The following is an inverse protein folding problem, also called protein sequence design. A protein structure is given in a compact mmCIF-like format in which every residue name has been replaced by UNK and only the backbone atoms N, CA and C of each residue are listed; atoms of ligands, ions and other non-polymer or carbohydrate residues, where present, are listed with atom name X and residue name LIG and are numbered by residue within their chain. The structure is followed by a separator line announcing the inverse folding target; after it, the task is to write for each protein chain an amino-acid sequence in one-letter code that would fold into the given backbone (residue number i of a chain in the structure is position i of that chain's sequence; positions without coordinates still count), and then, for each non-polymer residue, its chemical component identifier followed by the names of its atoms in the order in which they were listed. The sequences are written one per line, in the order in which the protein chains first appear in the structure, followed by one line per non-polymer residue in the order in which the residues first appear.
data_IF_846686428613
#
_entry.id   IF_846686428613
#
_cell.length_a   1.000
_cell.length_b   1.000
_cell.length_c   1.000
_cell.angle_alpha   90.00
_cell.angle_beta   90.00
_cell.angle_gamma   90.00
#
_symmetry.space_group_name_H-M   'P 1'
#
loop_
_entity.id
_entity.type
_entity.pdbx_description
1 polymer ?
#
# COMPACT_ATOMS: atom_id res chain seq x y z
N UNK A 1 4.17 16.39 -17.15
CA UNK A 1 2.70 16.18 -16.61
C UNK A 1 3.08 15.63 -14.99
N UNK A 2 2.68 16.83 -13.92
CA UNK A 2 3.30 16.80 -12.77
C UNK A 2 1.77 16.23 -12.47
N UNK A 3 2.07 14.93 -11.74
CA UNK A 3 0.67 14.71 -10.84
C UNK A 3 0.78 15.23 -9.95
N UNK A 4 -0.31 16.12 -9.25
CA UNK A 4 -0.29 16.73 -7.87
C UNK A 4 -0.40 15.33 -6.38
N UNK A 5 0.50 15.57 -5.75
CA UNK A 5 0.59 14.36 -4.61
C UNK A 5 -0.76 14.09 -3.98
N UNK A 6 -0.72 12.90 -4.22
CA UNK A 6 -2.02 12.49 -3.27
C UNK A 6 -2.26 12.89 -1.43
N UNK A 7 -3.02 13.31 -0.71
CA UNK A 7 -3.29 13.66 0.08
C UNK A 7 -1.97 13.22 1.31
N UNK A 8 -1.99 13.93 2.04
CA UNK A 8 -0.65 13.49 2.95
C UNK A 8 -1.13 12.42 3.89
N UNK A 9 -2.68 12.14 4.18
CA UNK A 9 -3.12 11.34 5.16
C UNK A 9 -2.36 9.87 4.56
N UNK A 10 -2.89 9.54 3.15
CA UNK A 10 -3.02 7.83 2.10
C UNK A 10 -1.59 8.31 1.51
N UNK A 11 -0.92 9.27 1.85
CA UNK A 11 0.45 9.22 0.46
C UNK A 11 1.28 7.58 0.59
N UNK A 12 1.13 7.31 1.65
CA UNK A 12 2.04 5.59 1.53
C UNK A 12 1.02 4.47 0.47
N UNK A 13 0.20 5.16 0.21
CA UNK A 13 -0.09 4.14 -1.20
C UNK A 13 0.62 3.39 -1.97
N UNK A 14 1.70 4.17 -2.05
CA UNK A 14 2.70 4.04 -3.11
C UNK A 14 3.38 2.71 -2.64
N UNK A 15 3.58 2.76 -1.03
CA UNK A 15 4.34 1.86 -0.60
C UNK A 15 3.70 0.38 -0.54
N UNK A 16 2.18 0.57 -0.29
CA UNK A 16 2.15 -0.37 -0.21
C UNK A 16 1.59 -1.25 -1.62
N UNK A 17 1.49 -0.33 -2.66
CA UNK A 17 1.22 -1.14 -3.96
C UNK A 17 2.69 -1.48 -4.77
N UNK A 18 4.68 -1.32 -4.33
CA UNK A 18 5.40 -1.25 -4.42
C UNK A 18 6.15 -2.50 -3.53
N UNK A 19 5.52 -2.47 -2.39
CA UNK A 19 5.74 -3.51 -1.84
C UNK A 19 5.68 -5.44 -2.15
N UNK A 20 6.45 -5.87 -2.85
CA UNK A 20 6.73 -7.22 -3.31
C UNK A 20 5.98 -8.23 -1.78
N UNK A 21 6.20 -8.35 -0.72
CA UNK A 21 5.53 -8.82 0.34
C UNK A 21 3.71 -8.90 0.03
N UNK A 22 3.48 -8.04 -1.06
CA UNK A 22 1.93 -8.13 -0.69
C UNK A 22 1.21 -9.02 -1.06
N UNK A 23 2.03 -9.96 -1.97
CA UNK A 23 1.45 -11.23 -2.51
C UNK A 23 0.40 -12.06 -1.62
N UNK A 24 1.09 -11.85 -0.11
CA UNK A 24 0.23 -12.67 0.57
C UNK A 24 -0.54 -11.96 2.11
N UNK A 25 -0.35 -10.62 1.67
CA UNK A 25 -0.76 -9.84 2.53
C UNK A 25 -3.06 -9.35 2.02
N UNK A 26 -3.33 -10.37 2.55
CA UNK A 26 -4.94 -10.15 1.99
C UNK A 26 -5.50 -8.39 2.55
N UNK A 27 -5.04 -7.86 3.65
CA UNK A 27 -5.22 -6.17 3.72
C UNK A 27 -4.91 -5.83 2.80
N UNK A 28 -3.77 -5.63 2.27
CA UNK A 28 -3.03 -4.46 1.21
C UNK A 28 -3.74 -4.87 0.25
N UNK A 29 -4.52 -6.35 -0.35
CA UNK A 29 -5.22 -6.05 -1.60
C UNK A 29 -6.75 -5.53 -0.78
N UNK A 30 -7.56 -5.96 0.10
CA UNK A 30 -8.86 -5.47 0.24
C UNK A 30 -8.27 -3.46 -0.04
N UNK A 31 -7.46 -3.44 0.78
CA UNK A 31 -7.29 -1.45 0.61
C UNK A 31 -7.15 -1.48 -0.78
N UNK A 32 -6.75 -1.82 -1.78
CA UNK A 32 -7.52 -1.27 -3.16
C UNK A 32 -8.56 -1.73 -3.93
N UNK A 33 -8.83 -3.05 -3.18
CA UNK A 33 -10.25 -3.27 -3.09
C UNK A 33 -11.32 -2.00 -2.57
N UNK A 34 -10.96 -1.80 -1.67
CA UNK A 34 -12.15 -0.71 -1.17
C UNK A 34 -11.67 0.62 -1.72
N UNK A 35 -10.61 1.00 -2.06
CA UNK A 35 -10.19 2.06 -2.90
C UNK A 35 -11.18 2.05 -3.74
N UNK A 36 -10.90 1.31 -4.90
CA UNK A 36 -12.02 1.30 -6.17
C UNK A 36 -12.41 0.24 -6.75
N UNK A 37 -12.91 -0.70 -6.65
CA UNK A 37 -13.48 -2.07 -6.82
C UNK A 37 -13.07 -2.34 -8.38
N UNK A 38 -14.40 -1.16 -9.25
CA UNK A 38 -13.94 -1.09 -10.59
C UNK A 38 -12.85 -1.47 -11.56
N UNK A 39 -12.13 -0.08 -10.56
CA UNK A 39 -11.10 -0.11 -11.15
C UNK A 39 -9.54 -1.47 -10.94
N UNK A 40 -9.94 -1.64 -9.70
CA UNK A 40 -9.30 -2.79 -9.10
C UNK A 40 -9.01 -4.12 -10.25
N UNK A 41 -10.33 -4.05 -10.59
CA UNK A 41 -10.90 -5.64 -11.41
C UNK A 41 -10.17 -5.11 -13.40
N UNK A 42 -10.53 -3.92 -13.33
CA UNK A 42 -9.71 -3.55 -14.90
C UNK A 42 -8.43 -3.93 -15.15
N UNK A 43 -7.63 -3.08 -13.67
CA UNK A 43 -6.78 -3.39 -14.14
C UNK A 43 -5.73 -5.03 -13.63
N UNK A 44 -6.56 -5.67 -13.42
CA UNK A 44 -6.43 -7.49 -13.22
C UNK A 44 -5.68 -7.17 -11.80
N UNK A 45 -6.00 -6.44 -11.22
CA UNK A 45 -5.37 -6.30 -9.67
C UNK A 45 -3.84 -5.97 -9.27
N UNK A 46 -3.66 -5.33 -10.29
CA UNK A 46 -2.51 -4.76 -10.34
C UNK A 46 -2.41 -3.32 -9.41
N UNK A 47 -2.12 -3.21 -8.55
CA UNK A 47 -2.03 -1.80 -7.49
C UNK A 47 -1.20 -0.98 -7.73
N UNK A 48 0.05 -1.09 -8.40
CA UNK A 48 1.03 -0.06 -9.04
C UNK A 48 0.07 0.32 -10.69
N UNK A 49 -0.42 -0.58 -11.32
CA UNK A 49 -1.34 0.22 -12.44
C UNK A 49 -2.72 1.26 -12.13
N UNK A 50 -3.56 0.49 -10.85
CA UNK A 50 -4.76 1.16 -10.43
C UNK A 50 -4.29 2.66 -10.01
N UNK A 51 -3.13 2.28 -9.27
CA UNK A 51 -2.99 4.19 -9.00
C UNK A 51 -2.38 4.93 -9.74
N UNK A 52 -1.86 4.61 -10.92
CA UNK A 52 -1.63 5.12 -12.39
C UNK A 52 -3.14 5.76 -13.05
N UNK A 53 -4.11 5.09 -12.67
CA UNK A 53 -5.05 5.31 -13.50
C UNK A 53 -6.72 5.82 -12.63
N UNK A 54 -6.32 5.83 -11.21
CA UNK A 54 -7.33 6.33 -10.31
C UNK A 54 -7.77 8.33 -10.36
N UNK A 55 -8.59 9.03 -10.51
CA UNK A 55 -9.20 9.55 -10.79
C UNK A 55 -8.75 10.39 -9.02
N UNK A 56 -7.88 11.49 -9.28
CA UNK A 56 -8.11 12.40 -7.83
C UNK A 56 -8.98 12.27 -7.02
N UNK A 57 -10.60 12.79 -7.37
CA UNK A 57 -11.43 13.16 -6.53
C UNK A 57 -11.29 11.68 -5.92
N UNK A 58 -11.65 10.62 -6.30
CA UNK A 58 -11.51 9.80 -5.76
C UNK A 58 -10.65 8.88 -4.80
N UNK A 59 -10.08 10.02 -4.88
CA UNK A 59 -8.47 9.34 -3.85
C UNK A 59 -8.74 10.58 -2.17
N UNK A 60 -9.31 11.67 -2.91
CA UNK A 60 -9.57 12.80 -2.21
C UNK A 60 -10.80 12.73 -0.88
N UNK A 61 -11.96 11.52 -1.63
CA UNK A 61 -12.71 11.08 -1.14
C UNK A 61 -12.65 9.92 0.21
N UNK A 62 -11.45 8.89 -0.46
CA UNK A 62 -11.06 7.94 0.32
C UNK A 62 -9.97 8.71 1.45
N UNK A 63 -9.31 9.72 1.56
CA UNK A 63 -8.72 10.02 2.43
C UNK A 63 -9.52 10.88 3.97
N UNK A 64 -11.08 10.69 3.14
CA UNK A 64 -12.22 11.75 4.07
C UNK A 64 -13.08 10.05 4.98
N UNK A 65 -12.53 8.84 3.99
CA UNK A 65 -13.47 7.65 4.54
C UNK A 65 -12.99 6.94 6.03
N UNK A 66 -13.65 7.16 6.97
CA UNK A 66 -13.23 6.09 7.99
C UNK A 66 -13.07 4.81 8.23
N UNK A 67 -13.56 4.69 7.51
CA UNK A 67 -13.69 2.83 7.23
C UNK A 67 -12.68 2.30 6.31
N UNK A 68 -11.86 3.30 5.17
CA UNK A 68 -11.47 3.22 4.50
C UNK A 68 -9.92 3.43 5.48
N UNK A 69 -9.64 4.51 6.16
CA UNK A 69 -8.56 4.63 6.58
C UNK A 69 -8.01 3.81 7.45
N UNK A 70 -9.24 3.32 8.23
CA UNK A 70 -8.88 1.97 9.81
C UNK A 70 -8.18 1.14 8.82
N UNK A 71 -8.96 0.62 7.37
CA UNK A 71 -8.31 -0.69 6.75
C UNK A 71 -6.60 -0.15 6.20
N UNK A 72 -6.50 1.02 5.58
CA UNK A 72 -5.14 1.45 5.41
C UNK A 72 -4.34 1.82 6.55
N UNK A 73 -4.37 1.87 7.87
CA UNK A 73 -3.71 1.58 8.98
C UNK A 73 -3.33 1.03 9.23
N UNK A 74 -4.08 -0.21 8.99
CA UNK A 74 -3.61 -1.73 9.32
C UNK A 74 -2.70 -1.96 8.47
N UNK A 75 -2.90 -1.74 7.51
CA UNK A 75 -1.97 -2.57 6.09
C UNK A 75 -0.97 -1.66 6.20
N UNK A 76 -0.82 -0.81 6.65
CA UNK A 76 0.87 0.08 6.92
C UNK A 76 1.00 -0.32 8.27
N UNK A 77 0.69 -0.60 9.43
CA UNK A 77 1.35 -1.27 10.46
C UNK A 77 1.64 -2.49 10.15
N UNK A 78 0.88 -3.58 8.90
CA UNK A 78 1.42 -4.85 8.97
C UNK A 78 2.36 -4.65 7.95
N UNK A 79 2.66 -3.80 7.00
CA UNK A 79 3.92 -3.52 6.59
C UNK A 79 5.51 -2.78 7.27
N UNK A 80 4.80 -1.96 8.28
CA UNK A 80 5.99 -1.82 8.79
C UNK A 80 6.71 -2.71 9.93
N UNK A 81 5.44 -3.67 10.45
CA UNK A 81 6.33 -4.50 11.25
C UNK A 81 7.12 -5.93 10.43
N UNK A 82 6.39 -6.29 8.94
CA UNK A 82 6.93 -6.82 8.30
C UNK A 82 8.78 -6.31 7.50
N UNK A 83 8.65 -4.77 7.45
CA UNK A 83 9.90 -4.46 7.09
C UNK A 83 10.90 -4.26 8.52
N UNK A 84 10.87 -4.28 9.53
CA UNK A 84 11.52 -3.78 10.88
C UNK A 84 11.65 -5.71 11.13
N UNK A 85 11.24 -7.00 10.84
CA UNK A 85 11.61 -7.99 11.00
C UNK A 85 12.04 -8.70 9.82
N UNK A 86 12.52 -8.12 8.84
CA UNK A 86 13.18 -8.63 7.89
C UNK A 86 14.91 -8.04 8.23
N UNK A 87 14.80 -6.75 8.50
CA UNK A 87 15.98 -6.10 8.85
C UNK A 87 16.75 -6.59 10.34
N UNK A 88 15.61 -7.37 11.16
CA UNK A 88 15.91 -7.74 12.32
C UNK A 88 16.90 -9.35 11.49
N UNK A 89 16.58 -9.96 11.35
CA UNK A 89 16.20 -11.25 10.53
C UNK A 89 17.83 -10.94 10.18
N UNK A 90 18.19 -10.03 9.51
CA UNK A 90 19.55 -10.09 8.54
C UNK A 90 20.44 -9.43 9.58
N UNK A 91 20.07 -8.64 10.16
CA UNK A 91 20.99 -8.03 11.33
C UNK A 91 21.60 -9.24 12.50
N UNK A 92 20.32 -10.18 12.48
CA UNK A 92 21.45 -11.45 13.46
C UNK A 92 22.12 -12.69 12.47
N UNK A 93 22.20 -12.19 11.59
CA UNK A 93 22.40 -14.14 10.23
C UNK A 93 23.74 -13.63 9.60
N UNK A 94 24.44 -12.38 9.45
CA UNK A 94 25.91 -12.20 8.87
C UNK A 94 26.63 -12.55 9.78
N UNK A 95 27.25 -13.76 9.87
CA UNK A 95 28.62 -13.82 10.56
C UNK A 95 29.82 -13.08 9.67
N UNK A 96 30.68 -12.27 10.75
CA UNK A 96 31.35 -11.31 9.55
C UNK A 96 32.26 -12.15 8.98
N UNK A 97 32.32 -12.11 7.34
CA UNK A 97 32.79 -12.48 6.41
C UNK A 97 34.41 -11.34 6.41
N UNK A 98 35.27 -11.42 7.57
CA UNK A 98 36.31 -11.07 7.94
C UNK A 98 37.38 -12.42 7.08
#
# INVERSE_FOLDING_TARGET
MSLAPPPDRIRRLNELAYDLSWAWNVKAREVFRHLDYPLWRSTAHNPVRMLRLISRERVEEAAKDTSFLTLYDTAIQDLDRARMAVSTWWSQQVPDLS
#
